data_IF_441019431637
#
_entry.id   IF_441019431637
#
_cell.length_a   1.000
_cell.length_b   1.000
_cell.length_c   1.000
_cell.angle_alpha   90.00
_cell.angle_beta   90.00
_cell.angle_gamma   90.00
#
_symmetry.space_group_name_H-M   'P 1'
#
loop_
_entity.id
_entity.type
_entity.pdbx_description
1 polymer ?
#
# COMPACT_ATOMS: atom_id res chain seq x y z
N UNK A 1 2.94 -11.70 -31.40
CA UNK A 1 3.22 -12.14 -30.27
C UNK A 1 2.48 -11.97 -29.15
N UNK A 2 1.77 -13.47 -28.41
CA UNK A 2 0.47 -12.72 -27.86
C UNK A 2 1.20 -12.28 -26.27
N UNK A 3 0.84 -12.00 -25.62
CA UNK A 3 1.40 -11.72 -24.30
C UNK A 3 0.23 -12.99 -23.80
N UNK A 4 0.95 -13.43 -23.04
CA UNK A 4 -0.30 -14.46 -22.39
C UNK A 4 -0.85 -13.52 -21.20
N UNK A 5 -1.81 -13.27 -21.36
CA UNK A 5 -2.87 -12.78 -19.61
C UNK A 5 -2.39 -13.95 -18.84
N UNK A 6 -1.83 -14.05 -18.14
CA UNK A 6 -1.03 -15.01 -17.10
C UNK A 6 -1.81 -13.56 -16.28
N UNK A 7 -2.79 -13.36 -15.81
CA UNK A 7 -3.30 -12.97 -14.29
C UNK A 7 -3.11 -13.78 -13.05
N UNK A 8 -1.39 -13.63 -13.31
CA UNK A 8 -1.01 -13.93 -11.88
C UNK A 8 -2.13 -13.91 -10.22
N UNK A 9 -2.72 -15.09 -10.04
CA UNK A 9 -3.47 -15.08 -9.11
C UNK A 9 -3.09 -14.20 -8.11
N UNK A 10 -3.91 -13.66 -7.55
CA UNK A 10 -3.24 -12.33 -6.27
C UNK A 10 -2.42 -13.77 -5.33
N UNK A 11 -1.29 -13.11 -4.55
CA UNK A 11 -0.43 -13.68 -3.45
C UNK A 11 -1.66 -13.96 -2.61
N UNK A 12 -1.73 -15.32 -2.14
CA UNK A 12 -2.44 -15.55 -0.68
C UNK A 12 -2.11 -14.72 0.56
N UNK A 13 -3.05 -13.85 1.18
CA UNK A 13 -2.87 -13.19 2.16
C UNK A 13 -3.23 -14.09 3.82
N UNK A 14 -2.25 -13.91 4.92
CA UNK A 14 -2.03 -14.87 6.11
C UNK A 14 -3.49 -14.17 6.36
N UNK A 15 -3.97 -15.01 7.73
CA UNK A 15 -5.08 -15.03 8.54
C UNK A 15 -5.05 -13.55 9.39
N UNK A 16 -6.10 -12.33 9.33
CA UNK A 16 -6.22 -10.76 9.62
C UNK A 16 -6.30 -9.92 7.87
N UNK A 17 -6.19 -10.37 7.32
CA UNK A 17 -5.56 -9.94 5.88
C UNK A 17 -6.51 -10.50 4.90
N UNK A 18 -6.81 -9.45 4.07
CA UNK A 18 -8.23 -9.40 3.41
C UNK A 18 -8.12 -8.72 1.57
N UNK A 19 -8.42 -9.45 0.30
CA UNK A 19 -8.97 -8.90 -0.68
C UNK A 19 -8.88 -7.20 -0.26
N UNK A 20 -8.45 -6.24 -1.70
CA UNK A 20 -9.02 -5.14 -1.82
C UNK A 20 -10.22 -5.30 -2.47
N UNK A 21 -11.23 -4.12 -2.49
CA UNK A 21 -12.43 -3.89 -3.19
C UNK A 21 -11.66 -3.47 -4.59
N UNK A 22 -13.15 -3.60 -5.62
CA UNK A 22 -12.20 -3.13 -7.20
C UNK A 22 -12.20 -1.91 -7.23
N UNK A 23 -11.06 -1.05 -7.97
CA UNK A 23 -10.66 0.14 -7.79
C UNK A 23 -9.83 0.41 -6.43
N UNK A 24 -10.53 -0.40 -5.55
CA UNK A 24 -9.49 0.11 -3.88
C UNK A 24 -7.60 -0.04 -4.17
N UNK A 25 -6.97 -0.68 -5.29
CA UNK A 25 -6.02 -1.23 -5.06
C UNK A 25 -5.52 0.41 -5.82
N UNK A 26 -5.70 1.05 -6.91
CA UNK A 26 -5.26 2.12 -7.24
C UNK A 26 -5.63 3.16 -6.84
N UNK A 27 -6.56 3.62 -5.80
CA UNK A 27 -6.61 4.57 -4.80
C UNK A 27 -5.31 4.04 -3.92
N UNK A 28 -5.37 3.31 -3.55
CA UNK A 28 -4.03 3.05 -2.52
C UNK A 28 -2.73 3.21 -2.50
N UNK A 29 -2.48 2.95 -3.73
CA UNK A 29 -1.60 2.72 -4.64
C UNK A 29 -1.02 4.76 -5.07
N UNK A 30 -2.23 5.08 -5.42
CA UNK A 30 -2.16 6.59 -5.99
C UNK A 30 -1.91 7.26 -4.41
N UNK A 31 -2.65 7.31 -3.10
CA UNK A 31 -2.96 7.49 -2.33
C UNK A 31 -1.63 7.55 -1.09
N UNK A 32 -0.74 6.49 -1.99
CA UNK A 32 1.26 5.73 -1.00
C UNK A 32 1.40 7.22 -1.43
N UNK A 33 2.00 7.05 -2.47
CA UNK A 33 2.17 8.33 -3.61
C UNK A 33 2.69 9.78 -3.21
N UNK A 34 1.22 9.93 -3.13
CA UNK A 34 0.31 11.20 -2.64
C UNK A 34 1.21 11.91 -1.23
N UNK A 35 1.25 10.59 0.04
CA UNK A 35 1.64 10.72 1.26
C UNK A 35 2.90 10.98 1.14
N UNK A 36 4.08 10.03 0.77
CA UNK A 36 5.51 9.91 0.55
C UNK A 36 5.94 11.25 -0.44
N UNK A 37 5.70 11.69 -1.37
CA UNK A 37 6.18 12.63 -2.21
C UNK A 37 7.22 12.25 -3.35
N UNK A 38 7.23 13.18 -3.97
CA UNK A 38 7.88 13.20 -5.11
C UNK A 38 9.71 12.70 -4.76
N UNK A 39 9.94 13.13 -3.54
CA UNK A 39 11.49 13.43 -3.61
C UNK A 39 11.68 11.87 -2.58
N UNK A 40 10.55 11.32 -2.63
CA UNK A 40 10.83 9.80 -1.58
C UNK A 40 12.05 8.58 -2.26
N UNK A 41 12.19 7.93 -1.79
CA UNK A 41 12.85 7.13 -2.54
C UNK A 41 12.64 6.08 -3.26
N UNK A 42 10.96 6.00 -2.97
CA UNK A 42 9.86 5.54 -3.56
C UNK A 42 9.70 5.85 -4.96
N UNK A 43 9.84 7.11 -5.53
CA UNK A 43 8.92 7.56 -6.51
C UNK A 43 9.19 7.60 -7.66
N UNK A 44 10.28 7.00 -7.82
CA UNK A 44 10.79 6.26 -9.48
C UNK A 44 9.84 4.83 -9.83
N UNK A 45 9.59 4.16 -8.78
CA UNK A 45 8.66 2.80 -8.68
C UNK A 45 7.30 3.01 -9.14
N UNK A 46 6.73 4.53 -8.61
CA UNK A 46 5.67 4.56 -8.91
C UNK A 46 5.47 5.08 -10.36
N UNK A 47 6.25 5.79 -11.03
CA UNK A 47 5.75 6.16 -11.77
C UNK A 47 6.40 4.68 -12.96
N UNK A 48 7.39 4.06 -12.78
CA UNK A 48 6.97 2.90 -13.60
C UNK A 48 6.32 2.01 -13.23
N UNK A 49 5.22 2.19 -12.55
CA UNK A 49 3.75 1.70 -11.92
C UNK A 49 4.06 -0.10 -11.20
N UNK A 50 5.37 0.19 -10.72
CA UNK A 50 5.81 -1.13 -10.28
C UNK A 50 4.82 -1.53 -8.94
N UNK A 51 4.80 -0.68 -8.25
CA UNK A 51 4.31 -0.86 -6.73
C UNK A 51 2.34 -0.80 -6.93
N UNK A 52 2.13 -1.96 -6.08
CA UNK A 52 0.80 -2.15 -6.63
C UNK A 52 0.07 -2.52 -5.07
N UNK A 53 -1.09 -2.01 -4.62
CA UNK A 53 -1.65 -2.31 -3.25
C UNK A 53 -2.18 -4.16 -3.59
N UNK A 54 -2.31 -4.74 -2.38
CA UNK A 54 -2.76 -6.34 -2.75
C UNK A 54 -3.26 -6.81 -2.01
N UNK A 55 -3.21 -6.20 -0.80
CA UNK A 55 -4.52 -6.45 0.43
C UNK A 55 -4.34 -4.99 1.10
N UNK A 56 -5.40 -5.54 2.32
CA UNK A 56 -5.67 -4.48 3.40
C UNK A 56 -5.50 -5.78 4.74
N UNK A 57 -5.44 -4.87 5.60
CA UNK A 57 -5.74 -5.35 7.06
C UNK A 57 -6.85 -5.67 7.09
N UNK A 58 -7.73 -6.53 8.12
CA UNK A 58 -9.28 -6.70 8.45
C UNK A 58 -9.76 -6.26 9.62
N UNK A 59 -8.44 -5.50 10.24
CA UNK A 59 -8.32 -5.02 12.18
C UNK A 59 -8.21 -3.77 11.60
N UNK A 60 -7.31 -2.92 10.81
CA UNK A 60 -6.67 -1.70 11.23
C UNK A 60 -6.58 -0.79 9.64
N UNK A 61 -5.91 -0.02 9.19
CA UNK A 61 -5.70 1.06 8.14
C UNK A 61 -4.32 0.45 7.60
N UNK A 62 -3.83 -0.33 7.74
CA UNK A 62 -2.54 -0.60 7.21
C UNK A 62 -3.28 -2.06 6.01
N UNK A 63 -2.16 -1.26 4.75
CA UNK A 63 -2.50 -1.64 3.01
C UNK A 63 -0.91 -2.50 2.98
N UNK A 64 -1.11 -3.58 2.51
CA UNK A 64 0.14 -4.60 1.76
C UNK A 64 0.22 -4.17 0.91
N UNK A 65 1.39 -3.52 0.50
CA UNK A 65 1.58 -3.40 -1.50
C UNK A 65 2.53 -4.74 -2.03
N UNK A 66 2.90 -5.40 -3.57
CA UNK A 66 3.92 -5.54 -3.78
C UNK A 66 4.72 -4.48 -4.76
N UNK A 67 6.28 -4.89 -4.83
CA UNK A 67 6.82 -3.58 -5.72
C UNK A 67 7.63 -4.28 -6.43
N UNK A 68 7.44 -4.45 -7.91
CA UNK A 68 8.71 -4.96 -8.54
C UNK A 68 9.88 -4.41 -8.88
N UNK A 69 10.70 -5.78 -8.95
CA UNK A 69 12.32 -5.55 -8.80
C UNK A 69 12.76 -4.83 -7.56
N UNK A 70 12.42 -5.30 -6.33
CA UNK A 70 12.56 -4.18 -4.99
C UNK A 70 13.25 -5.76 -4.01
N UNK A 71 14.66 -5.58 -3.70
CA UNK A 71 15.17 -6.73 -2.87
C UNK A 71 13.74 -7.35 -1.67
N UNK A 72 13.04 -6.18 -1.03
CA UNK A 72 11.79 -6.80 -0.04
C UNK A 72 10.35 -6.34 -0.86
N UNK A 73 10.24 -7.77 -1.77
CA UNK A 73 9.07 -7.69 -2.66
C UNK A 73 7.88 -7.41 -2.73
N UNK A 74 7.74 -7.00 -0.65
CA UNK A 74 7.01 -6.39 -0.80
C UNK A 74 6.81 -5.42 0.66
N UNK A 75 5.91 -4.43 1.34
CA UNK A 75 5.78 -3.92 1.80
C UNK A 75 4.80 -3.64 2.98
N UNK A 76 4.63 -3.06 4.19
CA UNK A 76 3.53 -2.34 4.92
C UNK A 76 3.36 -1.33 4.81
N UNK A 77 2.25 -0.62 4.28
CA UNK A 77 2.38 1.11 5.01
C UNK A 77 0.88 1.30 5.33
N UNK A 78 0.83 2.52 6.70
CA UNK A 78 -0.78 2.77 7.33
C UNK A 78 -1.06 4.08 6.46
N UNK A 79 -1.90 3.62 5.70
CA UNK A 79 -2.53 4.72 4.97
C UNK A 79 -3.29 5.49 5.99
N UNK A 80 -2.55 7.28 5.88
CA UNK A 80 -3.58 7.95 6.81
C UNK A 80 -5.15 7.99 6.13
N UNK A 81 -5.71 7.78 5.25
CA UNK A 81 -6.96 7.90 4.54
C UNK A 81 -7.66 6.58 3.65
N UNK A 82 -7.94 5.91 3.40
CA UNK A 82 -8.62 5.19 2.84
C UNK A 82 -9.92 4.84 1.95
N UNK A 83 -10.86 5.96 2.66
CA UNK A 83 -12.01 6.45 2.06
C UNK A 83 -12.33 8.04 1.54
N UNK A 84 -12.93 7.87 0.84
CA UNK A 84 -13.88 9.63 0.30
C UNK A 84 -14.29 10.65 1.29
N UNK A 85 -14.52 9.84 2.30
CA UNK A 85 -15.60 10.74 3.06
C UNK A 85 -14.55 11.05 4.57
N UNK A 86 -13.44 11.76 4.10
CA UNK A 86 -12.47 11.64 5.32
C UNK A 86 -11.90 13.20 5.46
N UNK A 87 -12.70 14.37 4.85
CA UNK A 87 -12.56 15.48 5.61
C UNK A 87 -11.98 15.65 7.09
N UNK A 88 -12.23 15.05 8.14
CA UNK A 88 -12.20 15.45 9.58
C UNK A 88 -10.33 15.26 9.54
N UNK A 89 -9.71 14.22 9.03
CA UNK A 89 -8.39 14.49 8.89
C UNK A 89 -7.84 15.42 7.31
N UNK A 90 -8.15 15.67 6.52
CA UNK A 90 -7.88 16.69 6.23
C UNK A 90 -6.89 17.98 6.57
N UNK A 91 -8.26 18.37 7.13
CA UNK A 91 -7.84 19.09 8.58
C UNK A 91 -6.61 19.30 9.42
N UNK A 92 -6.51 18.11 9.82
CA UNK A 92 -5.43 17.60 10.69
C UNK A 92 -3.93 17.86 10.01
N UNK A 93 -3.88 17.84 8.30
CA UNK A 93 -3.03 17.99 7.39
C UNK A 93 -2.75 19.58 6.85
N UNK A 94 -3.56 20.05 6.94
CA UNK A 94 -3.95 21.38 6.78
C UNK A 94 -2.88 22.43 7.97
N UNK A 95 -2.56 20.96 9.27
CA UNK A 95 -1.42 22.04 10.03
C UNK A 95 -0.39 21.83 9.73
N UNK A 96 0.56 23.10 9.64
CA UNK A 96 1.87 22.79 9.10
C UNK A 96 3.18 21.84 10.35
N UNK A 97 2.44 21.49 11.23
CA UNK A 97 3.30 20.69 11.87
C UNK A 97 3.01 18.91 11.38
N UNK A 98 4.50 18.70 10.92
CA UNK A 98 4.48 17.35 10.54
C UNK A 98 3.75 16.42 9.98
N UNK A 99 3.45 16.14 8.74
CA UNK A 99 3.25 15.21 8.21
C UNK A 99 3.39 13.61 8.76
N UNK A 100 2.78 12.86 9.51
CA UNK A 100 3.51 11.71 9.79
C UNK A 100 4.24 10.86 8.95
N UNK A 101 5.00 10.36 9.22
CA UNK A 101 5.98 9.18 7.87
C UNK A 101 4.80 8.07 7.82
N UNK A 102 4.55 8.23 6.35
CA UNK A 102 3.73 6.76 6.08
C UNK A 102 4.76 5.73 6.46
N UNK A 103 5.01 5.16 7.37
CA UNK A 103 5.96 4.65 7.85
C UNK A 103 5.82 2.97 7.14
N UNK A 104 6.83 2.68 6.12
CA UNK A 104 7.36 1.61 5.11
C UNK A 104 7.98 0.62 5.81
N UNK A 105 7.29 -0.47 6.06
CA UNK A 105 7.87 -1.55 6.79
C UNK A 105 8.28 -2.52 5.71
N UNK A 106 9.54 -2.88 4.85
CA UNK A 106 9.41 -3.79 4.23
C UNK A 106 9.62 -4.99 4.76
N UNK A 107 9.23 -6.39 4.00
CA UNK A 107 9.02 -7.13 4.30
C UNK A 107 9.69 -8.26 3.21
N UNK A 108 10.30 -9.30 3.42
CA UNK A 108 10.77 -10.35 2.63
C UNK A 108 9.64 -11.12 2.06
N UNK A 109 8.76 -11.79 2.53
CA UNK A 109 7.51 -12.53 2.43
C UNK A 109 6.14 -12.13 3.05
N UNK A 110 4.92 -12.60 2.79
CA UNK A 110 3.79 -12.32 3.36
C UNK A 110 3.17 -13.21 4.24
N UNK A 111 4.10 -14.18 4.63
CA UNK A 111 3.86 -14.89 5.87
C UNK A 111 4.34 -14.01 6.91
N UNK A 112 5.29 -12.90 7.24
CA UNK A 112 5.99 -11.82 7.89
C UNK A 112 4.69 -11.02 8.92
N UNK A 113 3.28 -10.70 7.87
CA UNK A 113 1.82 -10.42 8.18
C UNK A 113 1.74 -10.94 9.44
N UNK A 114 1.81 -11.85 9.54
CA UNK A 114 1.24 -13.12 10.67
C UNK A 114 1.13 -12.22 12.31
N UNK A 115 0.03 -11.99 12.88
CA UNK A 115 -0.66 -11.46 14.03
C UNK A 115 -0.01 -9.96 14.27
N UNK A 116 0.00 -9.26 12.60
CA UNK A 116 0.15 -8.03 12.72
C UNK A 116 -1.30 -7.35 12.24
N UNK A 117 -1.84 -8.44 12.26
CA UNK A 117 -3.72 -7.90 11.69
C UNK A 117 -4.52 -8.67 12.79
N UNK A 118 -4.12 -8.43 13.81
CA UNK A 118 -4.55 -8.62 15.69
C UNK A 118 -4.77 -7.77 15.91
#
# INVERSE_FOLDING_TARGET
>A
MSRSDTTAAAPALPPGWGALDPGQAADCTAQLAFELGPDDPFAPWFDAQAIRAIGKSLNSEDVVYAIDDWEAPFFVSKLSWTRPDTRPALLKWLKPAARPDPGVVPLSNLGELTGWGD
#
